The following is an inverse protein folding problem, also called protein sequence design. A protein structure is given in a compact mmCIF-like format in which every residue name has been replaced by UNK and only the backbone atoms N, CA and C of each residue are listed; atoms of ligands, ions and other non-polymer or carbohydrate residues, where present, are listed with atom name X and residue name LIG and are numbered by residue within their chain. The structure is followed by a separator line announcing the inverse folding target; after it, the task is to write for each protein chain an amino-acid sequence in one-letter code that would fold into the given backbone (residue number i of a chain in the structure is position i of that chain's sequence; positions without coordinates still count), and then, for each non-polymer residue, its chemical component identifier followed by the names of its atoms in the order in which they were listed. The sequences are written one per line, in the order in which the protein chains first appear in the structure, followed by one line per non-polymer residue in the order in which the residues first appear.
data_IF_384828419394
#
_entry.id   IF_384828419394
#
_cell.length_a   1.000
_cell.length_b   1.000
_cell.length_c   1.000
_cell.angle_alpha   90.00
_cell.angle_beta   90.00
_cell.angle_gamma   90.00
#
_symmetry.space_group_name_H-M   'P 1'
#
loop_
_entity.id
_entity.type
_entity.pdbx_description
1 polymer ?
#
# COMPACT_ATOMS: atom_id res chain seq x y z
N UNK A 1 11.82 9.08 24.49
CA UNK A 1 11.69 9.51 22.74
C UNK A 1 10.51 9.20 21.97
N UNK A 2 10.92 9.48 20.42
CA UNK A 2 9.78 8.72 19.81
C UNK A 2 11.01 8.55 18.17
N UNK A 3 10.59 7.55 17.64
CA UNK A 3 11.36 6.91 16.49
C UNK A 3 10.31 6.37 15.56
N UNK A 4 10.38 6.88 14.10
CA UNK A 4 10.20 5.83 12.90
C UNK A 4 10.92 4.28 12.58
N UNK A 5 11.86 3.75 13.53
CA UNK A 5 12.43 3.00 13.80
C UNK A 5 11.89 1.71 13.86
N UNK A 6 11.74 0.93 12.92
CA UNK A 6 11.38 -0.83 13.47
C UNK A 6 11.84 -0.82 14.96
N UNK A 7 11.30 -1.70 16.00
CA UNK A 7 11.72 -1.87 17.17
C UNK A 7 12.97 -2.87 17.58
N UNK A 8 13.07 -3.77 16.50
CA UNK A 8 14.47 -4.42 16.21
C UNK A 8 15.75 -3.59 15.82
N UNK A 9 15.35 -2.66 15.33
CA UNK A 9 16.48 -1.26 15.11
C UNK A 9 17.13 -0.83 16.28
N UNK A 10 15.94 -1.14 17.59
CA UNK A 10 16.81 -0.08 18.80
C UNK A 10 17.49 -1.06 19.68
N UNK A 11 18.65 -0.61 20.34
CA UNK A 11 19.38 -1.36 21.30
C UNK A 11 18.76 -2.17 22.15
N UNK A 12 18.66 -3.34 22.48
CA UNK A 12 18.08 -4.30 23.67
C UNK A 12 17.98 -3.41 24.73
N UNK A 13 19.20 -2.88 25.49
CA UNK A 13 19.71 -1.97 26.48
C UNK A 13 18.48 -0.66 26.93
N UNK A 14 18.32 -0.16 25.50
CA UNK A 14 16.91 1.02 25.59
C UNK A 14 15.82 0.10 25.94
N UNK A 15 15.64 -0.93 25.34
CA UNK A 15 14.14 -1.27 25.27
C UNK A 15 13.66 -1.96 26.21
N UNK A 16 14.57 -2.40 26.91
CA UNK A 16 14.33 -2.81 28.49
C UNK A 16 14.10 -1.84 29.22
N UNK A 17 14.77 -1.22 29.17
CA UNK A 17 14.38 0.10 30.09
C UNK A 17 13.13 1.32 29.96
N UNK A 18 12.56 1.02 28.74
CA UNK A 18 11.12 1.59 28.35
C UNK A 18 10.24 1.13 28.31
N UNK A 19 8.96 1.84 28.28
CA UNK A 19 7.56 0.89 27.83
C UNK A 19 7.82 1.78 26.75
N UNK A 20 7.42 0.44 25.68
CA UNK A 20 7.14 1.08 23.99
C UNK A 20 5.46 1.65 24.10
N UNK A 21 5.29 2.66 23.17
CA UNK A 21 4.09 2.71 22.84
C UNK A 21 3.72 2.89 21.34
N UNK A 22 2.90 2.07 20.95
CA UNK A 22 3.28 2.37 19.29
C UNK A 22 1.96 3.31 18.98
N UNK A 23 2.56 4.37 18.08
CA UNK A 23 1.06 4.89 17.61
C UNK A 23 1.26 4.43 15.57
N UNK A 24 0.15 4.23 15.76
CA UNK A 24 -0.63 4.01 14.59
C UNK A 24 -0.73 5.22 13.29
N UNK A 25 -0.73 5.24 12.26
CA UNK A 25 -0.60 5.96 10.82
C UNK A 25 -2.31 6.72 11.20
N UNK A 26 -2.34 8.44 11.05
CA UNK A 26 -3.81 8.95 10.82
C UNK A 26 -4.42 8.36 9.55
N UNK A 27 -5.77 8.54 9.63
CA UNK A 27 -6.71 8.31 9.22
C UNK A 27 -7.53 9.29 8.38
N UNK A 28 -7.64 9.39 7.31
CA UNK A 28 -8.69 10.75 6.25
C UNK A 28 -8.89 11.51 7.56
N UNK A 29 -9.91 11.23 8.46
CA UNK A 29 -10.97 11.87 9.48
C UNK A 29 -10.36 12.41 10.45
N UNK A 30 -8.76 11.98 11.05
CA UNK A 30 -8.34 12.35 11.94
C UNK A 30 -7.48 13.06 11.55
N UNK A 31 -6.85 13.39 10.00
CA UNK A 31 -6.52 14.31 9.30
C UNK A 31 -6.86 15.42 9.38
N UNK A 32 -8.18 15.33 8.55
CA UNK A 32 -9.16 16.67 8.94
C UNK A 32 -9.23 17.12 10.19
N UNK A 33 -9.87 16.62 11.18
CA UNK A 33 -9.37 17.29 12.51
C UNK A 33 -8.41 17.89 12.81
N UNK A 34 -7.14 17.29 12.42
CA UNK A 34 -6.15 18.23 12.58
C UNK A 34 -6.26 19.44 11.93
N UNK A 35 -6.54 19.60 10.55
CA UNK A 35 -6.99 20.71 9.60
C UNK A 35 -7.64 22.00 10.42
N UNK A 36 -8.61 21.58 10.48
CA UNK A 36 -9.96 21.76 11.24
C UNK A 36 -9.77 22.88 12.45
N UNK A 37 -8.64 22.50 13.37
CA UNK A 37 -8.12 22.89 14.49
C UNK A 37 -7.20 23.79 14.60
N UNK A 38 -6.47 23.32 13.26
CA UNK A 38 -5.29 24.15 13.05
C UNK A 38 -5.32 25.33 12.24
N UNK A 39 -6.68 25.39 11.23
CA UNK A 39 -6.61 27.02 10.56
C UNK A 39 -7.66 27.69 11.30
N UNK A 40 -7.94 27.26 12.39
CA UNK A 40 -8.77 28.09 13.49
C UNK A 40 -7.93 28.87 14.49
N UNK A 41 -6.94 28.09 14.78
CA UNK A 41 -5.42 28.86 15.79
C UNK A 41 -5.07 30.27 14.99
N UNK A 42 -5.06 29.85 13.63
CA UNK A 42 -4.91 30.91 12.88
C UNK A 42 -5.37 32.00 12.04
N UNK A 43 -6.85 32.09 12.69
CA UNK A 43 -7.76 32.69 12.54
C UNK A 43 -8.27 32.71 11.19
N UNK A 44 -8.41 31.19 10.07
CA UNK A 44 -8.70 31.37 9.06
C UNK A 44 -10.25 30.33 9.17
N UNK A 45 -10.93 30.20 8.03
CA UNK A 45 -11.53 29.27 8.33
C UNK A 45 -11.45 28.39 6.77
N UNK A 46 -12.19 26.84 7.15
CA UNK A 46 -11.68 26.12 5.48
C UNK A 46 -12.35 25.41 5.32
N UNK A 47 -13.09 25.84 3.75
CA UNK A 47 -13.96 24.31 3.31
C UNK A 47 -13.96 23.23 3.57
N UNK A 48 -15.31 22.79 3.34
CA UNK A 48 -15.43 21.15 3.64
C UNK A 48 -14.75 20.59 2.97
N UNK A 49 -14.51 20.65 1.30
CA UNK A 49 -14.54 19.91 0.45
C UNK A 49 -12.59 20.48 0.33
N UNK A 50 -12.44 21.19 0.36
CA UNK A 50 -11.17 21.94 0.96
C UNK A 50 -10.55 21.03 2.01
N UNK A 51 -10.95 20.70 3.07
CA UNK A 51 -10.45 20.15 4.42
C UNK A 51 -10.75 18.13 4.08
N UNK A 52 -11.22 17.76 3.12
CA UNK A 52 -11.42 16.42 2.70
C UNK A 52 -10.47 16.09 1.87
N UNK A 53 -10.03 17.15 0.70
CA UNK A 53 -8.66 16.92 -0.11
C UNK A 53 -7.26 17.51 0.51
N UNK A 54 -7.19 17.97 1.16
CA UNK A 54 -6.24 17.63 2.48
C UNK A 54 -5.72 16.31 2.77
N UNK A 55 -6.90 15.40 3.92
CA UNK A 55 -7.37 14.09 3.90
C UNK A 55 -6.90 13.41 3.15
N UNK A 56 -7.09 13.58 1.43
CA UNK A 56 -6.47 12.34 0.59
C UNK A 56 -5.38 12.71 -0.21
N UNK A 57 -4.53 13.88 0.33
CA UNK A 57 -3.45 13.85 -0.56
C UNK A 57 -2.35 14.09 0.88
N UNK A 58 -2.28 14.27 2.21
CA UNK A 58 -1.52 14.29 3.58
C UNK A 58 -1.82 12.74 4.08
N UNK A 59 -0.03 12.39 4.13
CA UNK A 59 -0.44 10.81 4.95
C UNK A 59 -0.61 11.28 6.52
N UNK A 60 0.25 12.45 6.71
CA UNK A 60 0.57 12.62 8.26
C UNK A 60 0.45 14.30 8.43
N UNK A 61 -0.20 14.45 9.98
CA UNK A 61 -0.26 15.91 10.32
C UNK A 61 0.62 16.63 9.84
N UNK A 62 1.98 16.80 9.52
CA UNK A 62 2.90 17.87 9.66
C UNK A 62 2.57 17.69 7.75
N UNK A 63 2.27 16.68 6.63
CA UNK A 63 2.04 17.20 5.54
C UNK A 63 0.60 17.88 5.45
N UNK A 64 -0.63 17.58 6.03
CA UNK A 64 -1.34 18.22 6.03
C UNK A 64 -1.42 19.78 6.53
N UNK A 65 -0.55 20.25 7.39
CA UNK A 65 -0.29 21.37 7.91
C UNK A 65 0.87 22.66 7.10
N UNK A 66 1.56 21.92 6.28
CA UNK A 66 2.23 22.26 4.79
C UNK A 66 1.27 22.72 3.70
N UNK A 67 0.28 21.38 3.91
CA UNK A 67 -0.76 22.16 2.43
C UNK A 67 -1.37 23.33 2.81
N UNK A 68 -1.94 23.47 4.35
CA UNK A 68 -2.54 24.19 4.73
C UNK A 68 -2.14 25.17 4.81
N UNK A 69 -0.44 25.84 5.13
CA UNK A 69 -0.11 26.62 5.15
C UNK A 69 0.37 27.53 3.40
N UNK A 70 0.69 26.36 2.74
CA UNK A 70 0.60 27.06 1.66
C UNK A 70 -0.65 27.72 0.84
N UNK A 71 -1.89 26.74 1.06
CA UNK A 71 -3.19 27.43 0.58
C UNK A 71 -3.92 28.58 1.53
N UNK A 72 -2.99 28.95 2.86
CA UNK A 72 -3.37 29.97 3.63
C UNK A 72 -2.77 31.25 2.85
N UNK A 73 -1.44 31.00 2.37
CA UNK A 73 -0.53 32.29 1.59
C UNK A 73 -1.38 32.45 0.59
N UNK A 74 -1.85 31.85 -0.17
CA UNK A 74 -2.34 32.28 -1.48
C UNK A 74 -3.96 32.99 -0.95
N UNK A 75 -4.83 32.25 -0.45
CA UNK A 75 -5.55 33.46 0.12
C UNK A 75 -5.83 34.52 0.47
N UNK A 76 -4.20 34.48 1.48
CA UNK A 76 -3.89 35.88 1.73
C UNK A 76 -3.61 36.65 1.21
N UNK A 77 -2.61 36.35 -0.34
CA UNK A 77 -2.33 36.82 -1.15
C UNK A 77 -3.63 37.71 -2.20
N UNK A 78 -4.92 37.03 -2.34
CA UNK A 78 -6.16 37.59 -2.82
C UNK A 78 -7.14 37.79 -1.73
N UNK A 79 -6.52 37.92 -0.20
CA UNK A 79 -7.30 39.09 0.47
C UNK A 79 -8.19 38.33 1.25
N UNK A 80 -8.58 37.24 1.47
CA UNK A 80 -9.12 36.20 2.06
C UNK A 80 -8.51 35.53 3.01
N UNK A 81 -9.78 35.45 3.99
CA UNK A 81 -9.30 34.71 5.37
C UNK A 81 -9.88 33.09 5.01
N UNK A 82 -10.35 33.08 3.91
CA UNK A 82 -11.22 31.63 3.73
C UNK A 82 -10.39 30.52 2.67
N UNK A 83 -9.84 29.30 3.31
CA UNK A 83 -8.96 28.34 2.46
C UNK A 83 -10.11 27.70 1.71
N UNK A 84 -10.60 27.55 0.34
CA UNK A 84 -11.46 26.99 -0.61
C UNK A 84 -10.63 26.02 -1.13
N UNK A 85 -11.47 25.06 -1.64
CA UNK A 85 -10.85 23.75 -2.30
C UNK A 85 -9.80 24.05 -3.29
N UNK A 86 -10.17 25.34 -4.54
CA UNK A 86 -9.56 25.44 -5.38
C UNK A 86 -7.70 26.18 -4.86
N UNK A 87 -7.40 26.98 -3.88
CA UNK A 87 -6.77 27.42 -3.25
C UNK A 87 -5.47 25.78 -2.65
N UNK A 88 -6.45 24.61 -2.35
CA UNK A 88 -5.83 23.03 -1.86
C UNK A 88 -5.10 22.46 -3.73
N UNK A 89 -5.93 22.66 -4.59
CA UNK A 89 -5.96 21.95 -6.02
C UNK A 89 -4.72 22.36 -6.49
N UNK A 90 -4.52 23.93 -6.73
CA UNK A 90 -3.52 24.69 -6.97
C UNK A 90 -2.07 24.05 -6.01
N UNK A 91 -2.17 23.97 -5.22
CA UNK A 91 -0.80 23.44 -4.22
C UNK A 91 -0.68 21.88 -4.32
N UNK A 92 -1.71 21.33 -4.56
CA UNK A 92 -1.24 19.90 -4.71
C UNK A 92 -0.90 19.71 -6.30
N UNK A 93 -1.42 20.30 -7.25
CA UNK A 93 -0.71 20.28 -8.89
C UNK A 93 0.43 20.36 -8.74
N UNK A 94 0.96 22.33 -8.47
CA UNK A 94 1.93 22.55 -8.29
C UNK A 94 3.23 22.29 -7.23
N UNK A 95 2.83 21.65 -5.98
CA UNK A 95 3.70 21.02 -5.23
C UNK A 95 3.86 19.43 -5.29
N UNK A 96 3.96 18.80 -6.71
CA UNK A 96 4.39 17.37 -6.79
C UNK A 96 3.88 16.56 -5.65
N UNK A 97 2.15 17.02 -5.40
CA UNK A 97 1.70 15.70 -4.15
C UNK A 97 1.07 14.94 -4.70
N UNK A 98 0.97 13.67 -4.18
CA UNK A 98 0.60 12.47 -4.72
C UNK A 98 -0.86 12.04 -3.54
N UNK A 99 -2.31 11.64 -4.30
CA UNK A 99 -3.54 11.31 -3.61
C UNK A 99 -2.87 10.30 -3.03
N UNK A 100 -3.28 9.71 -2.08
CA UNK A 100 -3.58 8.48 -1.10
C UNK A 100 -4.01 7.34 -2.54
N UNK A 101 -3.67 6.66 -2.56
CA UNK A 101 -4.05 5.39 -3.23
C UNK A 101 -5.17 5.23 -2.31
N UNK A 102 -6.37 5.42 -2.45
CA UNK A 102 -7.51 4.04 -2.46
C UNK A 102 -7.79 3.06 -3.17
N UNK A 103 -7.21 2.13 -2.23
CA UNK A 103 -7.51 0.87 -2.93
C UNK A 103 -9.25 0.10 -2.81
N UNK A 104 -9.99 0.15 -3.72
CA UNK A 104 -11.22 -0.12 -3.61
C UNK A 104 -11.16 -1.23 -4.08
N UNK A 105 -11.73 -2.33 -2.74
CA UNK A 105 -12.05 -3.54 -2.32
C UNK A 105 -13.07 -4.06 -3.07
N UNK A 106 -13.70 -4.51 -3.98
CA UNK A 106 -14.68 -4.88 -5.01
C UNK A 106 -15.72 -5.45 -4.01
N UNK A 107 -16.74 -4.73 -4.23
CA UNK A 107 -18.20 -5.38 -3.64
C UNK A 107 -18.89 -6.62 -4.05
N UNK A 108 -18.11 -6.58 -5.15
CA UNK A 108 -18.65 -8.39 -6.47
C UNK A 108 -17.65 -8.96 -6.26
N UNK A 109 -18.28 -10.35 -5.91
CA UNK A 109 -17.38 -11.18 -6.44
C UNK A 109 -16.83 -11.26 -7.92
N UNK A 110 -15.20 -11.93 -7.99
CA UNK A 110 -14.85 -11.35 -9.48
C UNK A 110 -13.81 -13.13 -9.11
N UNK A 111 -14.00 -13.37 -11.07
CA UNK A 111 -13.07 -14.88 -11.20
C UNK A 111 -11.34 -13.91 -10.92
N UNK A 112 -10.20 -14.88 -10.38
CA UNK A 112 -9.36 -14.64 -10.32
C UNK A 112 -8.78 -13.15 -9.77
N UNK A 113 -9.04 -12.53 -9.52
CA UNK A 113 -9.16 -11.44 -8.25
C UNK A 113 -9.15 -11.53 -6.87
N UNK A 114 -7.83 -11.18 -6.07
CA UNK A 114 -8.17 -11.70 -4.65
C UNK A 114 -7.55 -10.08 -3.77
N UNK A 115 -7.96 -10.24 -3.00
CA UNK A 115 -7.21 -9.37 -1.68
C UNK A 115 -6.01 -9.72 -0.95
N UNK A 116 -5.02 -9.67 -0.95
CA UNK A 116 -3.89 -9.77 -0.06
C UNK A 116 -3.97 -8.47 1.11
N UNK A 117 -2.94 -9.23 1.74
CA UNK A 117 -3.04 -7.68 3.05
C UNK A 117 -1.58 -8.28 3.48
N UNK A 118 -0.53 -6.66 3.31
CA UNK A 118 0.28 -6.24 3.53
C UNK A 118 0.55 -5.50 4.49
N UNK A 119 1.99 -5.03 4.85
CA UNK A 119 2.14 -3.61 5.73
C UNK A 119 3.08 -2.90 5.03
N UNK A 120 2.84 -1.52 4.76
CA UNK A 120 3.88 -0.38 3.96
C UNK A 120 4.27 0.35 5.18
N UNK A 121 5.72 0.75 5.28
CA UNK A 121 6.17 1.69 5.76
C UNK A 121 6.49 1.06 7.56
N UNK A 122 6.23 1.73 8.03
CA UNK A 122 6.07 1.89 9.50
C UNK A 122 4.62 0.91 9.91
N UNK A 123 4.44 -0.27 9.47
CA UNK A 123 3.54 -0.37 10.28
C UNK A 123 2.28 -0.14 9.89
N UNK A 124 1.91 0.01 8.50
CA UNK A 124 0.58 0.55 8.19
C UNK A 124 0.17 -0.51 7.29
N UNK A 125 -1.13 -1.11 7.57
CA UNK A 125 -1.52 -2.21 7.03
C UNK A 125 -2.09 -1.95 5.85
N UNK A 126 -1.98 -2.36 4.65
CA UNK A 126 -2.60 -2.10 3.45
C UNK A 126 -3.12 -3.62 2.85
N UNK A 127 -4.11 -2.97 1.83
CA UNK A 127 -4.91 -4.06 1.05
C UNK A 127 -4.26 -4.16 -0.04
N UNK A 128 -3.41 -5.40 -0.41
CA UNK A 128 -2.63 -5.96 -2.24
C UNK A 128 -3.93 -5.57 -2.61
N UNK A 129 -4.82 -5.86 -3.87
CA UNK A 129 -5.31 -6.21 -4.82
C UNK A 129 -4.27 -7.05 -5.80
N UNK A 130 -4.87 -8.01 -6.01
CA UNK A 130 -4.28 -9.57 -6.95
C UNK A 130 -4.99 -10.09 -8.03
N UNK A 131 -4.70 -9.53 -9.09
CA UNK A 131 -5.03 -10.45 -10.51
C UNK A 131 -4.34 -11.45 -10.77
N UNK A 132 -5.37 -12.43 -11.16
CA UNK A 132 -4.83 -13.96 -11.60
C UNK A 132 -5.51 -14.41 -12.65
N UNK A 133 -4.67 -14.57 -13.76
CA UNK A 133 -5.48 -15.09 -14.89
C UNK A 133 -5.09 -16.43 -15.07
N UNK A 134 -5.51 -17.32 -15.34
CA UNK A 134 -5.42 -19.05 -15.95
C UNK A 134 -5.85 -19.30 -17.47
N UNK A 135 -4.70 -19.52 -18.07
CA UNK A 135 -4.85 -19.52 -19.74
C UNK A 135 -4.85 -21.28 -19.89
N UNK A 136 -5.84 -21.88 -20.76
CA UNK A 136 -5.77 -23.55 -20.90
C UNK A 136 -4.65 -23.65 -21.52
N UNK A 137 -3.02 -24.38 -21.40
CA UNK A 137 -2.33 -24.76 -21.93
C UNK A 137 -2.44 -26.29 -22.62
N UNK A 138 -2.42 -26.39 -23.93
CA UNK A 138 -3.05 -28.23 -24.24
C UNK A 138 -1.69 -29.10 -24.11
N UNK A 139 -0.45 -28.30 -24.17
CA UNK A 139 0.71 -28.59 -24.04
C UNK A 139 1.68 -29.32 -23.58
N UNK A 140 1.05 -29.20 -21.85
CA UNK A 140 1.42 -29.91 -20.62
C UNK A 140 2.90 -28.52 -20.02
N UNK A 141 3.19 -27.59 -20.64
CA UNK A 141 4.16 -26.83 -20.93
C UNK A 141 3.56 -24.95 -20.19
N UNK A 142 2.52 -24.92 -19.24
CA UNK A 142 1.81 -23.87 -18.70
C UNK A 142 3.25 -23.33 -18.04
N UNK A 143 3.01 -22.25 -18.25
CA UNK A 143 4.27 -21.17 -17.08
C UNK A 143 3.46 -20.14 -15.96
N UNK A 144 4.01 -19.75 -14.60
CA UNK A 144 3.63 -19.16 -13.97
C UNK A 144 4.40 -17.57 -13.85
N UNK A 145 3.97 -16.92 -14.86
CA UNK A 145 4.63 -15.73 -14.43
C UNK A 145 4.15 -14.52 -13.34
N UNK A 146 4.87 -14.15 -12.60
CA UNK A 146 4.28 -13.01 -11.62
C UNK A 146 4.75 -11.87 -12.38
N UNK A 147 3.92 -10.96 -12.34
CA UNK A 147 4.57 -9.00 -11.89
C UNK A 147 3.74 -8.23 -11.29
N UNK A 148 4.42 -6.85 -11.57
CA UNK A 148 4.39 -5.98 -10.38
C UNK A 148 5.61 -5.69 -9.79
N UNK A 149 5.89 -5.03 -8.79
CA UNK A 149 6.57 -4.69 -8.32
C UNK A 149 7.03 -5.28 -7.14
N UNK A 150 8.26 -6.51 -7.98
CA UNK A 150 8.67 -6.88 -6.80
C UNK A 150 10.33 -6.34 -6.06
N UNK A 151 10.96 -6.21 -4.89
CA UNK A 151 11.78 -6.33 -4.47
C UNK A 151 12.62 -6.91 -4.37
N UNK A 152 13.86 -6.79 -4.95
CA UNK A 152 14.93 -7.74 -4.86
C UNK A 152 15.74 -6.91 -3.79
N UNK A 153 16.22 -7.26 -2.82
CA UNK A 153 16.91 -6.70 -1.76
C UNK A 153 18.33 -7.96 -2.34
N UNK A 154 19.93 -6.91 -2.47
CA UNK A 154 20.45 -6.91 -2.96
C UNK A 154 21.46 -6.64 -1.09
N UNK A 155 21.62 -7.75 -0.47
CA UNK A 155 22.51 -7.71 0.89
C UNK A 155 24.35 -7.94 0.73
N UNK A 156 24.73 -7.02 0.46
CA UNK A 156 26.24 -6.93 0.68
C UNK A 156 26.66 -6.02 0.35
N UNK A 157 28.03 -5.67 1.21
CA UNK A 157 28.86 -4.35 0.93
C UNK A 157 30.03 -5.31 -0.56
N UNK A 158 31.02 -4.45 -0.82
CA UNK A 158 31.33 -4.48 -1.82
C UNK A 158 32.17 -5.71 -2.33
N UNK A 159 32.01 -7.35 -1.28
CA UNK A 159 32.58 -8.46 -1.72
C UNK A 159 32.00 -9.14 -2.15
N UNK A 160 30.86 -9.43 -1.47
CA UNK A 160 29.44 -10.52 -1.73
C UNK A 160 28.77 -9.81 -2.33
N UNK A 161 27.80 -10.09 -3.31
CA UNK A 161 26.53 -9.72 -3.81
C UNK A 161 25.61 -10.68 -3.57
N UNK A 162 24.87 -10.98 -2.48
CA UNK A 162 23.99 -12.11 -2.26
C UNK A 162 22.92 -11.12 -2.76
N UNK A 163 22.15 -12.45 -4.34
CA UNK A 163 20.81 -12.10 -4.96
C UNK A 163 19.78 -12.87 -4.25
N UNK A 164 18.96 -12.19 -2.95
CA UNK A 164 17.88 -12.61 -2.37
C UNK A 164 16.55 -12.72 -3.56
N UNK A 165 16.49 -14.16 -4.10
CA UNK A 165 15.05 -14.04 -3.95
C UNK A 165 13.94 -12.98 -3.29
N UNK A 166 13.01 -12.57 -4.17
CA UNK A 166 11.88 -11.68 -3.39
C UNK A 166 11.10 -13.23 -2.87
N UNK A 167 11.00 -12.65 -1.70
CA UNK A 167 10.09 -13.56 -0.52
C UNK A 167 8.44 -13.72 -1.42
N UNK A 168 8.31 -12.76 -2.28
CA UNK A 168 6.57 -12.63 -2.97
C UNK A 168 6.88 -14.12 -3.99
N UNK A 169 7.58 -14.20 -4.72
CA UNK A 169 8.24 -15.18 -5.81
C UNK A 169 8.58 -16.28 -4.91
N UNK A 170 8.89 -16.61 -3.61
CA UNK A 170 9.31 -17.91 -3.27
C UNK A 170 7.83 -17.97 -2.53
N UNK A 171 6.96 -16.99 -2.18
CA UNK A 171 5.39 -17.61 -1.84
C UNK A 171 4.91 -18.29 -2.57
N UNK A 172 4.99 -17.95 -4.36
CA UNK A 172 4.49 -18.32 -5.42
C UNK A 172 4.73 -19.62 -5.54
N UNK A 173 5.69 -19.80 -5.50
CA UNK A 173 6.61 -21.31 -5.21
C UNK A 173 5.90 -22.28 -4.96
N UNK A 174 5.67 -22.12 -3.62
CA UNK A 174 4.97 -22.57 -2.56
C UNK A 174 3.96 -22.65 -2.47
N UNK A 175 3.08 -21.98 -3.44
CA UNK A 175 1.23 -22.13 -3.29
C UNK A 175 1.60 -22.97 -4.15
N UNK A 176 2.21 -22.89 -5.85
CA UNK A 176 2.13 -24.07 -6.83
C UNK A 176 2.70 -24.93 -6.27
N UNK A 177 3.38 -25.64 -5.44
CA UNK A 177 3.77 -26.87 -5.11
C UNK A 177 2.67 -27.19 -4.03
N UNK A 178 1.80 -26.48 -3.20
CA UNK A 178 0.90 -26.96 -2.38
C UNK A 178 -0.32 -27.91 -3.07
N UNK A 179 -0.74 -26.98 -4.09
CA UNK A 179 -2.04 -26.49 -5.54
C UNK A 179 -1.82 -28.26 -5.62
N UNK A 180 -0.65 -28.23 -6.45
CA UNK A 180 -0.14 -29.52 -6.67
C UNK A 180 0.02 -30.77 -6.42
N UNK A 181 0.31 -30.82 -4.81
CA UNK A 181 0.53 -31.67 -4.12
C UNK A 181 -0.24 -32.27 -3.12
N UNK A 182 -1.06 -31.08 -2.85
CA UNK A 182 -2.29 -31.37 -2.01
C UNK A 182 -3.73 -31.31 -2.63
N UNK A 183 -3.64 -30.15 -3.80
CA UNK A 183 -5.47 -30.25 -4.52
C UNK A 183 -5.32 -31.33 -5.71
N UNK A 184 -3.89 -31.49 -6.14
CA UNK A 184 -3.81 -32.38 -7.11
C UNK A 184 -3.71 -31.56 -8.72
N UNK A 185 -3.85 -30.16 -8.81
CA UNK A 185 -3.66 -29.10 -9.70
C UNK A 185 -2.68 -29.66 -10.41
N UNK A 186 -3.12 -29.83 -11.82
CA UNK A 186 -2.03 -29.97 -12.82
C UNK A 186 -1.25 -28.28 -13.47
N UNK A 187 -0.96 -27.67 -12.74
CA UNK A 187 -0.72 -26.44 -12.96
C UNK A 187 0.38 -26.10 -14.86
N UNK A 188 0.81 -27.28 -15.06
CA UNK A 188 1.53 -27.02 -15.79
C UNK A 188 0.40 -27.27 -17.57
N UNK A 189 -0.72 -27.47 -16.73
CA UNK A 189 -1.74 -27.58 -17.97
C UNK A 189 -2.54 -26.12 -18.01
N UNK A 190 -1.73 -24.94 -17.43
CA UNK A 190 -2.21 -23.42 -17.86
C UNK A 190 -0.71 -22.50 -17.65
N UNK A 191 -1.07 -21.58 -18.39
CA UNK A 191 -0.31 -20.40 -18.37
C UNK A 191 -1.24 -19.50 -17.55
N UNK A 192 0.06 -19.39 -16.26
CA UNK A 192 -1.32 -18.68 -15.17
C UNK A 192 0.37 -17.23 -14.82
N UNK A 193 -0.79 -16.26 -15.34
CA UNK A 193 -0.26 -15.07 -14.45
C UNK A 193 -0.82 -14.27 -13.33
N UNK A 194 -0.09 -13.83 -12.39
CA UNK A 194 -0.06 -13.58 -11.13
C UNK A 194 0.28 -12.15 -10.90
N UNK A 195 -0.72 -10.74 -10.88
CA UNK A 195 -0.37 -9.60 -10.85
C UNK A 195 -0.55 -8.39 -9.60
N UNK A 196 0.77 -8.12 -9.10
CA UNK A 196 -0.11 -7.22 -8.24
C UNK A 196 0.13 -5.97 -8.55
N UNK A 197 -1.08 -5.24 -8.26
CA UNK A 197 -1.95 -3.89 -8.38
C UNK A 197 -1.61 -3.02 -7.79
N UNK A 198 -1.22 -1.75 -7.63
CA UNK A 198 -1.24 -0.61 -7.20
C UNK A 198 0.05 -0.40 -6.93
N UNK A 199 1.24 -0.71 -7.36
CA UNK A 199 2.71 -0.19 -7.68
C UNK A 199 3.59 -0.14 -6.26
N UNK A 200 3.01 -0.81 -5.11
CA UNK A 200 3.85 -0.76 -3.68
C UNK A 200 4.42 -2.12 -4.49
N UNK A 201 5.99 -2.16 -3.79
CA UNK A 201 6.28 -2.66 -3.92
C UNK A 201 5.97 -4.00 -2.79
N UNK A 202 6.35 -4.95 -3.08
CA UNK A 202 5.71 -6.78 -2.47
C UNK A 202 7.16 -7.55 -2.13
N UNK A 203 6.90 -7.31 -0.36
CA UNK A 203 7.76 -8.93 0.19
C UNK A 203 6.92 -8.78 1.24
N UNK A 204 6.97 -10.28 1.44
CA UNK A 204 6.98 -11.01 2.30
C UNK A 204 5.82 -12.01 1.81
N UNK A 205 5.32 -13.68 2.56
CA UNK A 205 4.93 -14.40 2.46
C UNK A 205 3.48 -14.40 2.68
N UNK A 206 3.08 -13.19 3.47
CA UNK A 206 1.30 -13.03 3.59
C UNK A 206 0.61 -13.24 2.72
N UNK A 207 1.00 -13.08 1.07
CA UNK A 207 -0.01 -13.15 0.40
C UNK A 207 -0.21 -14.31 -0.06
N UNK A 208 0.13 -15.31 0.16
CA UNK A 208 -0.12 -17.07 -0.15
C UNK A 208 -0.94 -17.51 -0.13
N UNK A 209 -2.04 -17.44 0.64
CA UNK A 209 -3.76 -18.06 1.09
C UNK A 209 -4.00 -17.03 0.16
N UNK A 210 -3.93 -16.10 -0.29
CA UNK A 210 -4.42 -15.05 -1.32
C UNK A 210 -4.59 -15.74 -2.70
N UNK A 211 -3.14 -15.53 -3.07
CA UNK A 211 -2.64 -16.34 -4.21
C UNK A 211 -2.73 -17.69 -4.50
N UNK A 212 -3.07 -18.52 -3.63
CA UNK A 212 -3.87 -20.08 -4.14
C UNK A 212 -4.90 -19.72 -4.31
N UNK A 213 -5.85 -19.32 -3.14
CA UNK A 213 -6.88 -18.92 -3.86
C UNK A 213 -7.50 -18.45 -4.80
N UNK A 214 -6.83 -17.39 -5.12
CA UNK A 214 -7.03 -16.89 -6.62
C UNK A 214 -6.67 -17.79 -7.75
N UNK A 215 -5.59 -18.66 -7.56
CA UNK A 215 -5.11 -19.76 -8.69
C UNK A 215 -6.80 -20.51 -8.64
N UNK A 216 -6.78 -20.97 -7.95
CA UNK A 216 -7.75 -21.83 -7.38
C UNK A 216 -9.23 -21.13 -8.54
N UNK A 217 -9.64 -19.83 -7.89
CA UNK A 217 -10.39 -19.57 -8.76
C UNK A 217 -10.62 -19.14 -10.02
N UNK A 218 -9.28 -18.39 -10.99
CA UNK A 218 -8.96 -18.73 -11.63
C UNK A 218 -8.99 -19.91 -13.17
N UNK A 219 -8.85 -21.33 -12.41
CA UNK A 219 -8.41 -22.28 -13.08
C UNK A 219 -9.99 -22.91 -12.93
N UNK A 220 -10.60 -22.55 -12.16
CA UNK A 220 -12.23 -23.67 -12.13
C UNK A 220 -13.23 -22.31 -12.57
N UNK A 221 -12.81 -21.13 -13.20
CA UNK A 221 -13.49 -19.69 -13.92
C UNK A 221 -15.01 -19.40 -12.21
N UNK A 222 -14.16 -19.82 -11.05
CA UNK A 222 -15.42 -19.57 -9.72
C UNK A 222 -15.30 -18.15 -9.00
N UNK A 223 -15.97 -17.04 -9.43
CA UNK A 223 -16.17 -16.07 -8.48
C UNK A 223 -16.07 -15.79 -6.85
N UNK A 224 -15.20 -15.43 -6.49
CA UNK A 224 -15.08 -15.28 -4.88
C UNK A 224 -14.89 -13.97 -4.31
#
# INVERSE_FOLDING_TARGET
GATTRNPEEITPALRSRCVEIFFRGLVSEEIEEICKRSVKKIGFTLEEDACKMVGLYASNGREAINLLQLASGIALNEGRKRIVKDDIEWVVENGNYNPKIEIKVPTKPKIGFVNGLGVYGSNIGAVMPIEITAIKNNFGKGKVNVAGIIEQEQIGGNQRRIQRKSSAKCSVENVCAVLKGVFNISLENYDININFLGGIPVDGPSAGISIAIGIYSAINLMPI
#
